data_IF_329625766198
#
_entry.id   IF_329625766198
#
_cell.length_a   1.000
_cell.length_b   1.000
_cell.length_c   1.000
_cell.angle_alpha   90.00
_cell.angle_beta   90.00
_cell.angle_gamma   90.00
#
_symmetry.space_group_name_H-M   'P 1'
#
loop_
_entity.id
_entity.type
_entity.pdbx_description
1 polymer ?
#
# COMPACT_ATOMS: atom_id res chain seq x y z
N UNK A 1 68.82 46.29 8.85
CA UNK A 1 68.73 45.80 10.43
C UNK A 1 67.75 44.10 10.25
N UNK A 2 68.20 43.33 9.93
CA UNK A 2 67.15 42.21 9.60
C UNK A 2 66.20 41.47 11.00
N UNK A 3 65.45 41.67 10.95
CA UNK A 3 64.01 40.86 11.67
C UNK A 3 64.21 39.02 11.11
N UNK A 4 65.01 38.03 12.03
CA UNK A 4 65.06 37.18 11.27
C UNK A 4 63.84 36.05 12.50
N UNK A 5 62.62 36.33 11.48
CA UNK A 5 61.77 35.21 11.52
C UNK A 5 62.12 33.89 11.60
N UNK A 6 62.09 33.52 12.85
CA UNK A 6 62.07 32.25 13.51
C UNK A 6 61.13 31.78 13.03
N UNK A 7 60.74 30.55 12.43
CA UNK A 7 59.72 29.73 11.98
C UNK A 7 60.01 28.57 12.82
N UNK A 8 59.07 28.35 13.87
CA UNK A 8 59.34 27.09 15.07
C UNK A 8 58.57 25.76 14.31
N UNK A 9 59.48 24.96 14.17
CA UNK A 9 58.89 23.38 13.50
C UNK A 9 57.55 22.99 14.08
N UNK A 10 56.70 22.86 13.10
CA UNK A 10 55.37 22.19 14.48
C UNK A 10 55.37 20.85 14.44
N UNK A 11 55.61 20.56 15.28
CA UNK A 11 55.37 19.60 16.05
C UNK A 11 54.84 18.15 15.15
N UNK A 12 54.99 17.26 14.78
CA UNK A 12 54.13 16.48 14.28
C UNK A 12 53.07 15.78 15.49
N UNK A 13 51.45 15.95 15.01
CA UNK A 13 50.73 14.96 16.30
C UNK A 13 51.07 13.89 15.75
N UNK A 14 51.15 12.62 17.07
CA UNK A 14 51.47 11.84 16.79
C UNK A 14 50.24 11.52 17.45
N UNK A 15 49.08 10.74 16.42
CA UNK A 15 47.87 10.30 16.93
C UNK A 15 47.97 9.07 17.95
N UNK A 16 48.05 8.89 19.27
CA UNK A 16 47.81 7.60 19.97
C UNK A 16 47.07 6.28 19.10
N UNK A 17 48.09 5.24 18.13
CA UNK A 17 47.25 4.09 17.91
C UNK A 17 46.02 3.84 19.09
N UNK A 18 45.27 3.57 18.93
CA UNK A 18 44.50 3.22 20.02
C UNK A 18 44.24 1.25 19.17
N UNK A 19 45.10 0.73 19.84
CA UNK A 19 45.07 -0.29 19.40
C UNK A 19 43.49 -0.96 19.93
N UNK A 20 42.99 -1.14 19.03
CA UNK A 20 41.51 -1.73 18.84
C UNK A 20 41.83 -3.48 19.51
N UNK A 21 41.87 -3.49 20.83
CA UNK A 21 41.89 -4.96 21.15
C UNK A 21 40.61 -5.87 20.86
N UNK A 22 40.87 -6.65 20.17
CA UNK A 22 39.13 -7.57 19.49
C UNK A 22 38.99 -8.41 21.11
N UNK A 23 37.76 -7.28 21.39
CA UNK A 23 36.97 -7.54 22.42
C UNK A 23 36.55 -8.81 21.46
N UNK A 24 36.82 -10.00 22.17
CA UNK A 24 36.18 -11.41 22.05
C UNK A 24 34.64 -11.43 22.55
N UNK A 25 33.63 -10.52 21.27
CA UNK A 25 32.57 -11.12 21.86
C UNK A 25 31.95 -12.36 22.00
N UNK A 26 31.95 -12.75 23.45
CA UNK A 26 30.96 -13.94 23.79
C UNK A 26 29.56 -14.28 23.01
N UNK A 27 29.98 -15.24 22.03
CA UNK A 27 28.81 -14.98 20.86
C UNK A 27 27.21 -15.66 21.59
N UNK A 28 26.59 -15.16 22.23
CA UNK A 28 25.15 -15.18 22.35
C UNK A 28 24.16 -14.87 21.13
N UNK A 29 24.71 -15.53 20.50
CA UNK A 29 24.02 -15.10 19.02
C UNK A 29 23.05 -16.63 18.82
N UNK A 30 22.59 -17.32 19.68
CA UNK A 30 21.29 -18.28 19.27
C UNK A 30 20.64 -17.65 19.36
N UNK A 31 20.44 -16.36 20.30
CA UNK A 31 18.66 -16.21 20.00
C UNK A 31 18.24 -15.03 19.06
N UNK A 32 19.66 -14.01 18.87
CA UNK A 32 19.36 -13.34 17.64
C UNK A 32 18.69 -13.70 15.91
N UNK A 33 19.89 -14.79 15.76
CA UNK A 33 19.56 -15.63 14.62
C UNK A 33 18.12 -16.33 14.41
N UNK A 34 17.98 -16.65 15.62
CA UNK A 34 16.01 -17.18 15.45
C UNK A 34 14.84 -16.45 15.37
N UNK A 35 15.16 -15.32 16.07
CA UNK A 35 14.27 -14.09 15.91
C UNK A 35 14.86 -13.21 14.97
N UNK A 36 15.66 -13.08 14.10
CA UNK A 36 16.17 -12.55 12.84
C UNK A 36 15.02 -13.31 11.90
N UNK A 37 14.75 -15.16 12.09
CA UNK A 37 14.38 -15.65 10.79
C UNK A 37 13.19 -15.86 11.24
N UNK A 38 12.93 -15.63 12.42
CA UNK A 38 11.22 -15.39 12.38
C UNK A 38 10.47 -14.04 11.79
N UNK A 39 11.20 -12.79 12.15
CA UNK A 39 10.88 -11.93 11.33
C UNK A 39 11.21 -11.56 9.79
N UNK A 40 11.92 -12.10 9.82
CA UNK A 40 12.35 -12.53 7.88
C UNK A 40 10.94 -13.22 7.44
N UNK A 41 10.68 -14.40 8.00
CA UNK A 41 9.44 -15.24 7.42
C UNK A 41 8.26 -14.69 7.69
N UNK A 42 7.98 -14.09 9.01
CA UNK A 42 6.46 -13.35 9.13
C UNK A 42 6.70 -12.11 8.15
N UNK A 43 7.46 -11.52 7.42
CA UNK A 43 8.15 -10.47 6.55
C UNK A 43 7.36 -10.93 5.08
N UNK A 44 8.41 -12.26 4.58
CA UNK A 44 8.04 -12.65 3.59
C UNK A 44 6.59 -13.56 2.82
N UNK A 45 5.96 -13.88 4.49
CA UNK A 45 4.28 -14.35 4.37
C UNK A 45 3.40 -13.02 4.11
N UNK A 46 3.66 -11.91 4.83
CA UNK A 46 3.65 -10.29 4.21
C UNK A 46 2.96 -10.10 3.69
N UNK A 47 4.86 -10.08 2.64
CA UNK A 47 4.32 -9.79 1.54
C UNK A 47 3.75 -10.81 0.44
N UNK A 48 3.71 -12.16 0.75
CA UNK A 48 3.14 -13.13 -0.25
C UNK A 48 1.34 -12.71 0.12
N UNK A 49 0.86 -12.41 0.86
CA UNK A 49 -0.66 -11.60 1.33
C UNK A 49 -0.67 -10.32 0.57
N UNK A 50 0.39 -9.60 0.63
CA UNK A 50 -0.02 -8.69 -0.07
C UNK A 50 0.30 -8.65 -1.50
N UNK A 51 0.87 -9.84 -2.18
CA UNK A 51 0.96 -9.79 -3.59
C UNK A 51 -0.40 -10.72 -3.70
N UNK A 52 -1.03 -11.31 -3.43
CA UNK A 52 -2.25 -12.43 -3.44
C UNK A 52 -3.58 -11.62 -3.58
N UNK A 53 -3.47 -10.55 -2.63
CA UNK A 53 -4.55 -9.42 -2.80
C UNK A 53 -4.28 -8.87 -4.24
N UNK A 54 -3.53 -8.04 -4.34
CA UNK A 54 -3.19 -7.61 -5.33
C UNK A 54 -2.95 -8.30 -6.77
N UNK A 55 -2.59 -9.27 -7.07
CA UNK A 55 -3.27 -9.57 -8.43
C UNK A 55 -4.61 -10.18 -8.31
N UNK A 56 -5.57 -10.86 -7.21
CA UNK A 56 -6.76 -11.05 -7.13
C UNK A 56 -7.62 -9.78 -7.66
N UNK A 57 -7.24 -8.60 -7.05
CA UNK A 57 -7.94 -7.28 -7.24
C UNK A 57 -7.85 -6.83 -8.96
N UNK A 58 -6.48 -7.08 -9.37
CA UNK A 58 -6.26 -7.15 -10.43
C UNK A 58 -6.79 -7.99 -11.78
N UNK A 59 -7.14 -9.34 -11.39
CA UNK A 59 -7.87 -10.27 -11.93
C UNK A 59 -9.71 -9.61 -12.30
N UNK A 60 -9.75 -9.30 -10.95
CA UNK A 60 -11.34 -8.64 -10.53
C UNK A 60 -11.43 -7.26 -11.45
N UNK A 61 -10.65 -6.67 -11.49
CA UNK A 61 -10.82 -5.27 -12.37
C UNK A 61 -11.04 -5.56 -13.36
N UNK A 62 -10.39 -6.75 -14.56
CA UNK A 62 -10.05 -7.36 -16.09
C UNK A 62 -11.38 -7.62 -16.19
N UNK A 63 -11.89 -8.29 -15.15
CA UNK A 63 -13.56 -9.19 -15.51
C UNK A 63 -14.63 -7.95 -15.45
N UNK A 64 -14.24 -7.16 -14.27
CA UNK A 64 -15.15 -6.02 -14.59
C UNK A 64 -15.07 -4.99 -15.37
N UNK A 65 -14.23 -4.86 -16.13
CA UNK A 65 -13.76 -4.21 -17.45
C UNK A 65 -13.98 -4.89 -18.88
N UNK A 66 -13.80 -6.49 -18.44
CA UNK A 66 -14.53 -7.16 -19.19
C UNK A 66 -16.15 -7.02 -19.81
N UNK A 67 -16.76 -7.08 -18.36
CA UNK A 67 -18.03 -7.62 -18.71
C UNK A 67 -18.51 -8.63 -17.93
N UNK A 68 -17.08 -9.75 -17.95
CA UNK A 68 -17.66 -10.74 -17.48
C UNK A 68 -18.27 -10.85 -15.68
N UNK A 69 -18.14 -9.90 -14.96
CA UNK A 69 -18.63 -9.57 -13.55
C UNK A 69 -18.98 -8.18 -13.18
N UNK A 70 -20.77 -8.33 -12.80
CA UNK A 70 -21.03 -7.40 -12.31
C UNK A 70 -20.21 -6.44 -11.40
N UNK A 71 -20.45 -5.05 -11.42
CA UNK A 71 -20.06 -4.42 -10.24
C UNK A 71 -21.11 -4.09 -9.01
N UNK A 72 -22.27 -4.38 -9.49
CA UNK A 72 -23.35 -4.12 -8.57
C UNK A 72 -23.33 -5.57 -7.58
N UNK A 73 -22.82 -6.60 -8.47
CA UNK A 73 -22.90 -7.97 -7.41
C UNK A 73 -22.05 -7.90 -7.00
N UNK A 74 -20.34 -7.74 -7.27
CA UNK A 74 -19.31 -7.32 -6.52
C UNK A 74 -19.87 -6.39 -5.48
N UNK A 75 -20.41 -5.47 -4.86
CA UNK A 75 -20.78 -4.55 -4.01
C UNK A 75 -21.82 -5.01 -2.89
N UNK A 76 -22.64 -6.10 -3.86
CA UNK A 76 -23.73 -6.52 -2.75
C UNK A 76 -22.88 -7.28 -1.88
N UNK A 77 -21.97 -8.72 -2.25
CA UNK A 77 -21.82 -9.67 -2.19
C UNK A 77 -19.78 -9.26 -1.50
N UNK A 78 -19.69 -8.29 -1.81
CA UNK A 78 -18.02 -7.54 -1.38
C UNK A 78 -17.41 -8.96 -0.80
N UNK A 79 -16.42 -9.60 -2.03
CA UNK A 79 -15.37 -10.69 -2.33
C UNK A 79 -14.50 -10.28 -1.61
N UNK A 80 -13.26 -10.98 -0.51
CA UNK A 80 -12.37 -10.64 -0.07
C UNK A 80 -11.13 -10.21 -0.45
N UNK A 81 -11.36 -9.37 -1.80
CA UNK A 81 -10.38 -9.01 -2.67
C UNK A 81 -10.56 -7.70 -2.59
N UNK A 82 -11.96 -7.06 -2.49
CA UNK A 82 -12.40 -5.85 -2.73
C UNK A 82 -12.48 -5.17 -1.14
N UNK A 83 -12.70 -5.73 -0.04
CA UNK A 83 -13.26 -5.33 1.21
C UNK A 83 -12.84 -4.66 1.56
N UNK A 84 -10.89 -4.34 1.20
CA UNK A 84 -10.28 -3.30 1.36
C UNK A 84 -9.76 -2.37 0.08
N UNK A 85 -10.70 -2.36 -0.70
CA UNK A 85 -10.52 -1.56 -2.20
C UNK A 85 -11.32 -0.30 -1.77
N UNK A 86 -10.88 1.05 -2.09
CA UNK A 86 -12.35 2.02 -2.45
C UNK A 86 -12.96 2.07 -3.14
N UNK A 87 -13.91 2.73 -2.87
CA UNK A 87 -15.33 3.01 -3.75
C UNK A 87 -14.81 3.78 -5.23
N UNK A 88 -14.07 4.44 -5.09
CA UNK A 88 -13.56 5.17 -6.47
C UNK A 88 -12.80 4.08 -7.34
N UNK A 89 -11.85 3.87 -6.84
CA UNK A 89 -11.05 2.74 -7.42
C UNK A 89 -11.70 1.48 -7.93
N UNK A 90 -13.08 0.93 -7.59
CA UNK A 90 -13.95 -0.46 -7.71
C UNK A 90 -14.71 0.21 -8.86
N UNK A 91 -15.14 1.53 -9.01
CA UNK A 91 -16.01 2.16 -9.68
C UNK A 91 -15.22 2.53 -10.86
N UNK A 92 -14.21 3.05 -10.78
CA UNK A 92 -13.15 3.26 -12.01
C UNK A 92 -12.89 2.05 -13.01
N UNK A 93 -13.07 0.76 -12.55
CA UNK A 93 -12.86 -0.07 -13.00
C UNK A 93 -13.63 -0.79 -14.11
N UNK A 94 -15.03 -0.14 -13.72
CA UNK A 94 -16.45 0.11 -14.99
C UNK A 94 -15.41 0.14 -15.93
N UNK A 95 -15.99 -0.02 -17.32
CA UNK A 95 -15.86 0.04 -18.56
C UNK A 95 -16.31 1.54 -18.76
N UNK A 96 -15.53 2.63 -19.17
CA UNK A 96 -15.85 3.53 -19.91
C UNK A 96 -16.38 4.50 -18.19
N UNK A 97 -16.05 4.32 -17.01
CA UNK A 97 -15.94 5.01 -16.10
C UNK A 97 -15.03 5.84 -15.70
N UNK A 98 -14.62 7.16 -15.72
CA UNK A 98 -13.41 7.52 -15.14
C UNK A 98 -14.04 8.28 -13.98
N UNK A 99 -12.60 8.84 -13.38
CA UNK A 99 -12.91 9.40 -11.72
C UNK A 99 -14.05 10.26 -12.02
N UNK A 100 -14.47 11.34 -12.82
CA UNK A 100 -15.43 11.98 -12.67
C UNK A 100 -16.76 11.57 -12.56
N UNK A 101 -17.37 10.61 -12.92
CA UNK A 101 -18.56 9.98 -13.04
C UNK A 101 -18.73 8.60 -11.54
N UNK A 102 -17.48 8.39 -11.39
CA UNK A 102 -17.30 7.83 -9.97
C UNK A 102 -17.75 8.62 -8.62
N UNK A 103 -16.88 10.02 -8.67
CA UNK A 103 -17.37 10.63 -8.17
C UNK A 103 -18.72 11.62 -8.15
N UNK A 104 -19.33 11.81 -9.06
CA UNK A 104 -20.36 12.51 -9.72
C UNK A 104 -21.72 11.71 -8.62
N UNK A 105 -21.74 10.43 -8.83
CA UNK A 105 -22.42 8.90 -8.37
C UNK A 105 -22.33 9.10 -6.69
N UNK A 106 -20.98 9.15 -6.43
CA UNK A 106 -20.32 8.61 -5.09
C UNK A 106 -21.14 9.82 -4.45
N UNK A 107 -20.82 11.21 -5.05
CA UNK A 107 -21.94 12.61 -4.22
C UNK A 107 -23.19 12.99 -4.01
N UNK A 108 -23.93 11.96 -5.58
CA UNK A 108 -25.37 11.74 -5.21
C UNK A 108 -26.08 10.89 -4.32
N UNK A 109 -25.03 9.91 -3.87
CA UNK A 109 -25.10 8.63 -2.49
C UNK A 109 -24.55 9.05 -1.02
N UNK A 110 -23.74 10.44 -0.96
CA UNK A 110 -23.41 10.92 0.10
C UNK A 110 -22.47 9.65 0.79
N UNK A 111 -21.56 9.17 -0.25
CA UNK A 111 -20.31 8.22 0.15
C UNK A 111 -19.38 9.03 -0.41
N UNK A 112 -17.76 8.71 0.21
CA UNK A 112 -16.69 8.80 0.05
C UNK A 112 -16.23 8.70 -0.93
N UNK A 113 -15.16 8.47 -1.73
CA UNK A 113 -14.59 8.22 -2.92
C UNK A 113 -13.24 7.07 -2.13
N UNK A 114 -12.83 7.41 -0.61
CA UNK A 114 -11.96 6.61 0.18
C UNK A 114 -12.49 5.88 0.48
N UNK A 115 -13.80 5.45 0.72
CA UNK A 115 -14.34 4.46 1.85
C UNK A 115 -14.43 3.00 1.04
N UNK A 116 -14.03 2.35 2.24
CA UNK A 116 -13.72 0.89 1.64
C UNK A 116 -15.06 0.09 1.62
N UNK A 117 -15.32 -0.41 0.27
CA UNK A 117 -16.15 -1.64 0.14
C UNK A 117 -16.57 -2.67 0.92
N UNK A 118 -16.27 -2.89 1.91
CA UNK A 118 -15.95 -3.69 3.19
C UNK A 118 -16.80 -3.05 4.65
N UNK A 119 -16.30 -2.03 4.32
CA UNK A 119 -16.95 -0.85 5.34
C UNK A 119 -18.65 -0.35 5.02
N UNK A 120 -18.81 -1.00 4.12
CA UNK A 120 -20.52 -0.08 3.75
C UNK A 120 -21.65 -0.60 4.39
N UNK A 121 -22.39 -0.08 5.06
CA UNK A 121 -23.24 -0.68 5.40
C UNK A 121 -24.41 -1.23 4.65
N UNK A 122 -25.00 -2.06 5.06
CA UNK A 122 -26.12 -3.17 4.19
C UNK A 122 -27.00 -1.96 3.01
N UNK A 123 -27.54 -1.22 3.97
CA UNK A 123 -28.38 0.19 3.22
C UNK A 123 -27.38 1.07 2.62
N UNK A 124 -26.52 1.18 2.53
CA UNK A 124 -25.24 1.97 1.23
C UNK A 124 -24.89 1.25 0.58
N UNK A 125 -24.78 -0.25 0.39
CA UNK A 125 -25.17 -1.10 -0.33
C UNK A 125 -25.92 -0.87 -1.46
N UNK A 126 -27.07 -1.16 -0.82
CA UNK A 126 -28.32 -1.01 -2.14
C UNK A 126 -28.53 0.31 -2.38
N UNK A 127 -28.07 1.59 -1.89
CA UNK A 127 -28.76 2.31 -2.54
C UNK A 127 -27.45 2.96 -3.71
N UNK A 128 -26.26 2.39 -3.36
CA UNK A 128 -25.34 2.45 -4.50
C UNK A 128 -25.59 1.92 -5.48
N UNK A 129 -26.11 0.46 -5.32
CA UNK A 129 -26.23 -0.31 -6.50
C UNK A 129 -27.79 0.12 -7.50
N UNK A 130 -28.85 0.58 -6.64
CA UNK A 130 -29.82 1.46 -7.15
C UNK A 130 -28.91 2.87 -8.10
N UNK A 131 -28.88 3.17 -7.54
CA UNK A 131 -28.17 4.48 -8.24
C UNK A 131 -26.97 3.97 -9.58
N UNK A 132 -26.48 3.12 -9.21
CA UNK A 132 -25.33 2.30 -10.05
C UNK A 132 -26.05 1.80 -11.26
N UNK A 133 -27.51 0.91 -11.07
CA UNK A 133 -28.37 0.36 -11.72
C UNK A 133 -29.18 1.39 -13.28
N UNK A 134 -29.70 2.47 -12.47
CA UNK A 134 -29.99 3.69 -13.30
C UNK A 134 -29.08 4.11 -13.78
N UNK A 135 -27.90 4.61 -13.67
CA UNK A 135 -27.02 5.15 -14.51
C UNK A 135 -26.52 4.06 -15.40
N UNK A 136 -26.43 2.82 -15.53
CA UNK A 136 -26.14 2.36 -16.14
C UNK A 136 -27.36 1.88 -17.34
N UNK A 137 -28.38 1.67 -17.19
CA UNK A 137 -30.12 1.84 -17.52
C UNK A 137 -30.26 3.06 -18.69
N UNK A 138 -29.67 4.06 -18.55
CA UNK A 138 -29.53 5.75 -18.76
C UNK A 138 -28.61 5.48 -20.09
N UNK A 139 -27.52 4.88 -20.00
CA UNK A 139 -26.49 4.08 -21.38
C UNK A 139 -27.11 3.83 -22.41
N UNK A 140 -28.01 2.72 -22.17
CA UNK A 140 -28.91 1.33 -23.04
C UNK A 140 -30.13 2.19 -23.81
N UNK A 141 -30.43 3.60 -23.55
CA UNK A 141 -31.28 4.45 -24.19
C UNK A 141 -30.47 5.73 -25.00
#
# INVERSE_FOLDING_TARGET
>A
MSAASTIAPARPLTMPHRRIEPTIVDNQNGSDETARKKGTSQCMEALARANKVRLARAALKREISAGHRSITEVIMHSPWEVESMSLGELLCAQRRWGRARSRKLLSSTSLSEGKRVGTLTERQRRILVAALEAKLASRLN
#
